data_IF_974415571472
#
_entry.id   IF_974415571472
#
_cell.length_a   1.000
_cell.length_b   1.000
_cell.length_c   1.000
_cell.angle_alpha   90.00
_cell.angle_beta   90.00
_cell.angle_gamma   90.00
#
_symmetry.space_group_name_H-M   'P 1'
#
loop_
_entity.id
_entity.type
_entity.pdbx_description
1 polymer ?
#
# COMPACT_ATOMS: atom_id res chain seq x y z
N UNK A 1 -9.13 -10.17 17.90
CA UNK A 1 -8.80 -10.98 16.60
C UNK A 1 -8.19 -9.40 15.61
N UNK A 2 -9.06 -8.00 15.86
CA UNK A 2 -8.36 -7.11 15.29
C UNK A 2 -6.74 -7.03 15.82
N UNK A 3 -6.52 -7.18 16.91
CA UNK A 3 -4.86 -6.66 17.06
C UNK A 3 -4.14 -7.67 16.65
N UNK A 4 -4.76 -9.51 16.26
CA UNK A 4 -3.62 -10.04 16.13
C UNK A 4 -3.51 -9.88 14.35
N UNK A 5 -4.80 -9.63 13.47
CA UNK A 5 -4.34 -9.37 12.45
C UNK A 5 -3.58 -8.09 12.25
N UNK A 6 -3.40 -7.04 13.10
CA UNK A 6 -2.53 -5.90 13.18
C UNK A 6 -0.99 -6.41 13.12
N UNK A 7 -1.07 -7.41 14.10
CA UNK A 7 0.38 -7.22 14.51
C UNK A 7 1.17 -8.98 12.95
N UNK A 8 -0.30 -9.55 12.50
CA UNK A 8 0.18 -10.39 11.63
C UNK A 8 0.57 -9.77 10.26
N UNK A 9 -0.15 -8.47 9.85
CA UNK A 9 0.22 -7.67 8.84
C UNK A 9 1.65 -7.04 8.82
N UNK A 10 1.83 -6.63 10.00
CA UNK A 10 3.26 -6.03 10.89
C UNK A 10 4.30 -6.80 10.60
N UNK A 11 4.11 -8.17 11.11
CA UNK A 11 5.17 -9.34 10.87
C UNK A 11 5.33 -9.73 9.67
N UNK A 12 4.24 -9.57 8.86
CA UNK A 12 4.63 -9.75 7.27
C UNK A 12 5.41 -8.95 6.90
N UNK A 13 4.75 -7.93 6.87
CA UNK A 13 5.95 -6.32 6.18
C UNK A 13 7.53 -6.25 6.73
N UNK A 14 7.66 -6.47 7.68
CA UNK A 14 8.63 -6.88 8.53
C UNK A 14 9.98 -8.14 7.55
N UNK A 15 9.50 -8.81 7.47
CA UNK A 15 10.05 -10.00 7.04
C UNK A 15 10.37 -9.98 5.56
N UNK A 16 8.79 -8.68 4.82
CA UNK A 16 9.79 -8.37 3.42
C UNK A 16 10.13 -7.55 3.23
N UNK A 17 10.88 -6.31 4.82
CA UNK A 17 11.83 -5.56 4.41
C UNK A 17 13.32 -6.53 4.12
N UNK A 18 13.74 -7.50 4.33
CA UNK A 18 14.76 -8.05 4.55
C UNK A 18 14.76 -8.17 3.01
N UNK A 19 14.26 -8.71 2.29
CA UNK A 19 14.41 -9.19 0.47
C UNK A 19 14.66 -7.52 -0.09
N UNK A 20 13.20 -7.14 0.23
CA UNK A 20 13.71 -5.78 0.11
C UNK A 20 15.05 -4.35 -0.08
N UNK A 21 15.44 -4.73 1.45
CA UNK A 21 16.62 -4.17 1.23
C UNK A 21 17.82 -4.86 0.82
N UNK A 22 17.83 -5.79 -0.11
CA UNK A 22 18.97 -6.75 -0.84
C UNK A 22 18.54 -5.97 -2.23
N UNK A 23 17.33 -5.62 -2.47
CA UNK A 23 16.67 -5.31 -4.01
C UNK A 23 17.10 -3.78 -4.18
N UNK A 24 16.99 -3.20 -3.15
CA UNK A 24 17.01 -1.76 -3.53
C UNK A 24 18.46 -1.34 -4.20
N UNK A 25 19.82 -2.14 -3.55
CA UNK A 25 20.82 -1.64 -4.78
C UNK A 25 20.90 -2.07 -5.54
N UNK A 26 20.43 -3.06 -5.98
CA UNK A 26 19.93 -4.13 -7.48
C UNK A 26 18.93 -2.38 -8.27
N UNK A 27 18.38 -2.12 -8.33
CA UNK A 27 17.12 -1.22 -8.65
C UNK A 27 18.28 0.40 -8.71
N UNK A 28 19.16 0.68 -8.30
CA UNK A 28 20.09 1.78 -8.58
C UNK A 28 21.17 1.36 -9.40
N UNK A 29 21.41 0.23 -9.75
CA UNK A 29 22.32 -0.02 -11.07
C UNK A 29 21.90 0.31 -12.06
N UNK A 30 22.87 0.86 -13.19
CA UNK A 30 22.61 1.15 -14.50
C UNK A 30 21.83 -0.05 -15.50
N UNK A 31 21.37 0.83 -16.55
CA UNK A 31 21.19 -0.17 -17.37
C UNK A 31 22.42 -0.47 -18.25
N UNK A 32 22.33 -1.49 -18.42
CA UNK A 32 23.47 -2.41 -18.94
C UNK A 32 23.21 -3.33 -20.83
N UNK A 33 24.03 -3.75 -21.40
CA UNK A 33 23.32 -4.29 -22.48
C UNK A 33 22.57 -5.63 -22.09
N UNK A 34 23.19 -6.03 -21.37
CA UNK A 34 22.68 -7.42 -20.65
C UNK A 34 21.04 -7.42 -20.08
N UNK A 35 20.83 -6.05 -19.43
CA UNK A 35 19.64 -5.75 -18.75
C UNK A 35 19.13 -4.60 -19.57
N UNK A 36 18.56 -4.56 -20.18
CA UNK A 36 17.97 -2.92 -21.25
C UNK A 36 17.48 -2.46 -20.82
N UNK A 37 16.48 -3.03 -19.97
CA UNK A 37 15.26 -2.43 -19.03
C UNK A 37 15.78 -2.40 -17.55
N UNK A 38 17.08 -3.01 -16.92
CA UNK A 38 17.48 -1.97 -15.52
C UNK A 38 16.56 -3.66 -14.90
N UNK A 39 16.37 -3.32 -14.04
CA UNK A 39 15.82 -4.38 -12.78
C UNK A 39 14.53 -3.76 -12.23
N UNK A 40 14.15 -2.88 -12.81
CA UNK A 40 12.45 -2.64 -12.47
C UNK A 40 11.16 -3.67 -12.59
N UNK A 41 11.32 -4.36 -13.38
CA UNK A 41 10.89 -5.83 -13.49
C UNK A 41 11.08 -6.75 -12.48
N UNK A 42 12.01 -6.80 -11.21
CA UNK A 42 12.40 -7.47 -10.65
C UNK A 42 11.60 -6.82 -9.34
N UNK A 43 12.03 -5.25 -9.77
CA UNK A 43 10.84 -4.54 -8.03
C UNK A 43 9.27 -4.97 -8.82
N UNK A 44 8.75 -5.13 -9.83
CA UNK A 44 7.16 -5.13 -9.95
C UNK A 44 7.21 -6.87 -9.70
N UNK A 45 7.87 -7.75 -9.55
CA UNK A 45 7.69 -8.67 -9.18
C UNK A 45 7.47 -8.96 -7.75
N UNK A 46 8.66 -8.50 -7.25
CA UNK A 46 8.77 -8.32 -5.61
C UNK A 46 7.37 -7.97 -4.91
N UNK A 47 6.65 -7.00 -5.36
CA UNK A 47 5.46 -6.01 -5.53
C UNK A 47 4.52 -6.91 -5.41
N UNK A 48 4.08 -7.64 -6.56
CA UNK A 48 3.15 -8.37 -7.01
C UNK A 48 3.41 -9.66 -5.80
N UNK A 49 4.40 -10.27 -5.63
CA UNK A 49 4.19 -11.24 -4.52
C UNK A 49 4.00 -10.89 -3.56
N UNK A 50 5.04 -9.67 -2.49
CA UNK A 50 4.34 -9.24 -1.32
C UNK A 50 3.09 -8.93 -1.02
N UNK A 51 2.49 -8.32 -2.33
CA UNK A 51 1.14 -8.22 -2.14
C UNK A 51 -0.40 -9.01 -2.04
N UNK A 52 0.31 -10.04 -3.46
CA UNK A 52 -0.31 -11.19 -3.14
C UNK A 52 -0.09 -11.91 -1.73
N UNK A 53 0.88 -11.81 -1.07
CA UNK A 53 0.52 -12.72 0.49
C UNK A 53 -0.61 -11.40 1.29
N UNK A 54 -0.17 -10.60 1.32
CA UNK A 54 -1.04 -9.67 1.78
C UNK A 54 -2.54 -9.82 1.81
N UNK A 55 -2.94 -9.90 0.26
CA UNK A 55 -4.61 -9.89 0.58
C UNK A 55 -4.92 -11.08 0.86
N UNK A 56 -4.01 -12.42 0.64
CA UNK A 56 -4.45 -13.65 0.88
C UNK A 56 -4.66 -13.94 2.20
N UNK A 57 -3.42 -13.30 3.20
CA UNK A 57 -4.34 -13.04 4.37
C UNK A 57 -4.83 -11.57 4.95
N UNK A 58 -5.74 -10.88 4.09
CA UNK A 58 -6.33 -9.84 4.43
C UNK A 58 -8.05 -10.77 4.22
N UNK A 59 -8.12 -11.44 3.00
CA UNK A 59 -8.68 -12.34 2.75
C UNK A 59 -9.24 -13.17 4.00
N UNK A 60 -8.17 -13.74 4.25
CA UNK A 60 -8.44 -15.01 5.05
C UNK A 60 -9.15 -14.39 6.97
N UNK A 61 -8.53 -13.11 6.96
CA UNK A 61 -9.26 -12.52 7.85
C UNK A 61 -10.35 -11.65 8.28
N UNK A 62 -10.31 -11.59 7.33
CA UNK A 62 -11.76 -11.17 6.66
C UNK A 62 -12.90 -12.74 6.85
N UNK A 63 -12.59 -13.67 6.02
CA UNK A 63 -13.54 -14.30 6.50
C UNK A 63 -13.46 -15.05 7.96
N UNK A 64 -12.73 -15.09 8.46
CA UNK A 64 -12.61 -15.54 9.54
C UNK A 64 -13.62 -14.72 10.81
N UNK A 65 -13.21 -13.28 10.69
CA UNK A 65 -14.18 -12.27 11.14
C UNK A 65 -15.49 -12.57 10.45
N UNK A 66 -16.26 -12.39 9.64
CA UNK A 66 -17.15 -12.70 9.36
C UNK A 66 -17.98 -13.97 10.06
N UNK A 67 -17.20 -15.34 9.93
CA UNK A 67 -17.72 -16.21 10.78
C UNK A 67 -17.80 -15.84 12.17
N UNK A 68 -16.76 -15.45 12.77
CA UNK A 68 -17.23 -15.13 14.27
C UNK A 68 -18.85 -14.33 14.26
N UNK A 69 -18.84 -13.25 13.60
CA UNK A 69 -20.16 -12.33 13.53
C UNK A 69 -21.13 -13.15 13.40
N UNK A 70 -21.13 -14.09 12.22
CA UNK A 70 -22.66 -15.35 12.39
C UNK A 70 -22.89 -16.03 13.36
N UNK A 71 -21.77 -16.26 13.94
CA UNK A 71 -21.67 -17.57 15.02
C UNK A 71 -21.14 -16.96 16.36
N UNK A 72 -22.04 -15.91 16.88
CA UNK A 72 -22.47 -15.03 17.87
C UNK A 72 -21.15 -14.00 18.89
N UNK A 73 -20.46 -13.75 17.78
CA UNK A 73 -19.02 -12.90 18.14
C UNK A 73 -17.96 -13.45 19.10
N UNK A 74 -17.06 -13.13 19.56
CA UNK A 74 -16.07 -13.21 20.57
C UNK A 74 -16.11 -11.81 21.94
N UNK A 75 -15.68 -12.78 22.79
CA UNK A 75 -15.85 -11.75 23.98
C UNK A 75 -13.96 -11.64 24.13
N UNK A 76 -13.57 -10.16 24.27
CA UNK A 76 -12.26 -9.75 24.34
C UNK A 76 -12.16 -8.46 25.20
N UNK A 77 -10.55 -8.24 25.76
CA UNK A 77 -10.71 -7.35 27.04
C UNK A 77 -10.77 -6.10 26.22
N UNK A 78 -11.76 -5.52 25.75
CA UNK A 78 -11.86 -4.07 25.29
C UNK A 78 -11.17 -3.07 26.12
N UNK A 79 -10.93 -3.15 27.51
CA UNK A 79 -10.23 -2.31 27.58
C UNK A 79 -8.73 -2.08 27.36
N UNK A 80 -8.05 -3.15 27.56
CA UNK A 80 -6.68 -3.45 27.25
C UNK A 80 -5.90 -3.50 25.58
N UNK A 81 -6.91 -3.81 24.81
CA UNK A 81 -7.28 -3.51 23.35
C UNK A 81 -6.95 -1.78 23.05
N UNK A 82 -8.26 -1.03 23.85
CA UNK A 82 -8.19 0.24 23.59
C UNK A 82 -6.75 0.92 24.07
N UNK A 83 -6.43 0.79 25.16
CA UNK A 83 -5.18 1.17 25.54
C UNK A 83 -4.28 0.99 24.93
N UNK A 84 -4.03 -0.26 24.13
CA UNK A 84 -3.04 -0.93 23.22
C UNK A 84 -3.17 0.17 22.31
N UNK A 85 -4.15 0.30 21.43
CA UNK A 85 -4.48 1.01 19.95
C UNK A 85 -4.43 2.70 20.58
N UNK A 86 -4.95 2.86 21.47
CA UNK A 86 -4.55 4.46 21.67
C UNK A 86 -3.10 4.52 21.88
N UNK A 87 -1.96 3.78 22.58
CA UNK A 87 -0.34 3.80 22.53
C UNK A 87 0.15 3.96 20.97
N UNK A 88 -0.44 2.90 20.31
CA UNK A 88 -0.13 2.72 19.03
C UNK A 88 -0.81 4.19 18.19
N UNK A 89 -1.71 4.50 18.06
CA UNK A 89 -1.85 5.88 17.91
C UNK A 89 -0.88 6.72 18.11
N UNK A 90 -0.72 7.26 19.10
CA UNK A 90 0.21 8.05 19.80
C UNK A 90 1.96 8.25 18.81
N UNK A 91 2.31 6.98 18.93
CA UNK A 91 3.85 6.16 18.25
C UNK A 91 3.30 6.96 16.36
N UNK A 92 2.45 6.39 16.16
CA UNK A 92 1.75 6.51 14.46
C UNK A 92 1.90 8.38 14.60
N UNK A 93 1.32 9.19 15.07
CA UNK A 93 1.22 10.47 15.12
C UNK A 93 2.83 10.68 15.05
N UNK A 94 3.10 10.57 16.34
CA UNK A 94 4.80 10.68 16.46
C UNK A 94 5.45 10.44 15.03
N UNK A 95 5.41 9.50 14.55
CA UNK A 95 6.21 9.44 13.34
C UNK A 95 5.26 10.34 12.70
N UNK A 96 4.45 10.34 12.12
CA UNK A 96 3.75 11.42 11.38
C UNK A 96 4.35 13.23 11.27
N UNK A 97 4.21 13.05 12.80
CA UNK A 97 4.68 14.47 12.71
C UNK A 97 6.07 14.54 12.68
N UNK A 98 7.10 13.72 13.16
CA UNK A 98 8.26 13.72 12.51
C UNK A 98 8.75 13.82 11.16
N UNK A 99 8.35 13.14 10.32
CA UNK A 99 8.08 12.91 8.92
C UNK A 99 7.34 14.17 8.38
N UNK A 100 6.30 14.65 8.57
CA UNK A 100 5.71 16.13 8.42
C UNK A 100 6.77 17.44 8.90
N UNK A 101 7.75 17.56 9.85
CA UNK A 101 8.69 18.27 9.80
C UNK A 101 10.17 18.27 8.69
N UNK A 102 9.77 16.97 8.46
CA UNK A 102 11.28 16.79 7.41
C UNK A 102 10.31 17.33 5.87
N UNK A 103 9.31 16.70 5.50
CA UNK A 103 8.91 16.86 4.04
C UNK A 103 8.54 18.41 3.93
N UNK A 104 8.65 18.87 5.04
CA UNK A 104 8.59 20.81 4.40
C UNK A 104 10.57 21.15 4.25
N UNK A 105 11.38 20.50 4.57
CA UNK A 105 12.74 20.90 4.34
C UNK A 105 13.25 20.29 3.19
N UNK A 106 12.63 19.18 2.71
CA UNK A 106 13.17 18.20 1.74
C UNK A 106 11.86 17.52 0.83
N UNK A 107 11.97 18.47 -0.56
CA UNK A 107 11.27 18.30 -1.62
C UNK A 107 11.01 17.04 -2.21
N UNK A 108 10.03 15.57 -1.43
CA UNK A 108 10.79 14.35 -2.33
C UNK A 108 8.98 13.74 -2.25
N UNK A 109 8.93 13.46 -3.53
CA UNK A 109 7.23 12.08 -3.69
C UNK A 109 7.57 11.49 -2.17
N UNK A 110 8.33 10.70 -2.69
CA UNK A 110 8.59 9.22 -1.66
C UNK A 110 8.37 9.64 0.24
N UNK A 111 8.82 11.47 0.47
CA UNK A 111 8.38 11.71 1.51
C UNK A 111 6.80 11.66 1.85
N UNK A 112 6.75 12.50 0.72
CA UNK A 112 4.71 12.55 0.40
C UNK A 112 3.99 11.35 1.00
N UNK A 113 4.63 10.23 0.23
CA UNK A 113 3.70 8.85 0.12
C UNK A 113 3.71 8.74 1.47
N UNK A 114 5.26 8.17 2.10
CA UNK A 114 5.35 8.07 3.42
C UNK A 114 4.08 8.79 4.40
N UNK A 115 4.29 10.19 4.79
CA UNK A 115 3.56 11.17 5.10
C UNK A 115 1.96 10.66 5.07
N UNK A 116 1.51 10.18 3.42
CA UNK A 116 0.02 10.23 3.63
C UNK A 116 -0.23 8.40 4.26
N UNK A 117 0.74 7.94 4.02
CA UNK A 117 0.33 6.42 4.48
C UNK A 117 0.53 6.73 6.56
N UNK A 118 1.50 7.46 7.22
CA UNK A 118 1.49 7.06 8.51
C UNK A 118 0.42 8.14 8.86
N UNK A 119 -0.53 9.07 8.15
CA UNK A 119 -1.57 9.79 8.43
C UNK A 119 -2.83 8.61 8.32
N UNK A 120 -3.12 7.38 7.32
CA UNK A 120 -3.59 6.54 7.10
C UNK A 120 -3.83 5.80 8.54
N UNK A 121 -2.72 5.68 8.80
CA UNK A 121 -2.27 4.53 10.24
C UNK A 121 -2.82 5.60 11.42
N UNK A 122 -2.92 6.66 11.77
CA UNK A 122 -3.55 7.43 12.86
C UNK A 122 -4.92 7.52 12.80
N UNK A 123 -5.31 7.64 11.72
CA UNK A 123 -6.52 7.27 11.67
C UNK A 123 -7.40 6.44 11.63
N UNK A 124 -6.78 5.27 11.12
CA UNK A 124 -6.89 3.88 11.67
C UNK A 124 -6.83 3.40 13.26
N UNK A 125 -5.63 3.68 13.73
CA UNK A 125 -5.45 3.38 14.96
C UNK A 125 -6.50 4.13 16.17
N UNK A 126 -6.79 5.63 15.80
CA UNK A 126 -7.97 6.08 16.09
C UNK A 126 -9.19 5.89 16.26
N UNK A 127 -9.44 5.30 14.83
CA UNK A 127 -10.70 5.06 14.62
C UNK A 127 -11.14 3.12 15.55
N UNK A 128 -9.82 2.55 15.18
CA UNK A 128 -10.28 1.23 16.11
C UNK A 128 -9.94 1.76 17.79
N UNK A 129 -9.24 2.53 18.75
CA UNK A 129 -9.18 2.55 20.13
C UNK A 129 -10.96 3.51 20.48
N UNK A 130 -11.10 4.18 19.46
CA UNK A 130 -12.66 4.77 19.37
C UNK A 130 -13.49 3.81 19.63
N UNK A 131 -13.97 2.78 18.57
CA UNK A 131 -14.62 1.49 18.38
C UNK A 131 -14.36 0.68 19.91
N UNK A 132 -13.36 0.28 20.34
CA UNK A 132 -13.02 -0.34 21.39
C UNK A 132 -13.45 0.30 22.95
N UNK A 133 -13.23 2.06 22.81
CA UNK A 133 -13.87 2.67 23.83
C UNK A 133 -15.54 2.77 23.76
N UNK A 134 -16.25 2.84 22.80
CA UNK A 134 -17.69 2.72 22.52
C UNK A 134 -17.96 1.38 23.18
N UNK A 135 -17.18 -0.03 22.71
CA UNK A 135 -17.24 -1.11 23.41
C UNK A 135 -17.70 -1.21 25.08
N UNK A 136 -16.48 -0.52 25.61
CA UNK A 136 -16.41 -0.27 27.05
C UNK A 136 -17.45 0.30 27.82
N UNK A 137 -17.81 1.32 27.05
CA UNK A 137 -19.30 2.28 27.37
C UNK A 137 -20.76 0.99 27.56
N UNK A 138 -20.75 0.93 25.99
CA UNK A 138 -21.42 -0.24 26.40
C UNK A 138 -22.08 -1.71 27.45
N UNK A 139 -20.84 -2.00 27.67
CA UNK A 139 -20.84 -3.01 28.85
C UNK A 139 -21.62 -2.38 30.05
N UNK A 140 -21.64 -1.23 30.29
CA UNK A 140 -22.09 -0.50 31.38
C UNK A 140 -23.85 -0.06 31.13
N UNK A 141 -24.47 -0.58 29.75
CA UNK A 141 -25.90 -0.79 29.78
C UNK A 141 -26.30 -1.85 28.81
N UNK A 142 -27.75 -1.47 28.47
CA UNK A 142 -28.53 -2.80 28.15
C UNK A 142 -28.15 -3.27 27.01
N UNK A 143 -27.36 -2.55 26.18
CA UNK A 143 -27.09 -3.39 24.81
C UNK A 143 -25.29 -3.76 24.79
N UNK A 144 -25.36 -4.17 26.41
CA UNK A 144 -24.02 -4.99 26.77
C UNK A 144 -23.65 -6.50 25.93
N UNK A 145 -25.30 -7.09 24.72
CA UNK A 145 -25.16 -7.90 24.34
C UNK A 145 -24.23 -7.79 22.71
N UNK A 146 -24.29 -6.96 22.18
CA UNK A 146 -23.39 -6.47 21.31
C UNK A 146 -22.15 -6.13 21.43
N UNK A 147 -21.42 -6.15 22.54
CA UNK A 147 -20.16 -6.38 22.63
C UNK A 147 -19.41 -7.22 22.16
N UNK A 148 -19.81 -8.48 22.05
CA UNK A 148 -19.24 -9.66 21.41
C UNK A 148 -18.52 -9.63 19.79
N UNK A 149 -20.07 -8.35 19.22
CA UNK A 149 -19.46 -8.39 17.62
C UNK A 149 -18.34 -7.35 17.20
N UNK A 150 -18.60 -6.41 18.20
CA UNK A 150 -17.69 -5.48 17.87
C UNK A 150 -16.51 -5.82 17.62
N UNK A 151 -15.41 -6.11 18.47
CA UNK A 151 -14.49 -6.64 17.36
C UNK A 151 -14.03 -7.10 16.13
N UNK A 152 -15.11 -8.24 16.05
CA UNK A 152 -15.29 -8.88 14.58
C UNK A 152 -15.75 -8.03 13.80
N UNK A 153 -16.25 -7.18 14.08
CA UNK A 153 -16.87 -5.89 12.97
C UNK A 153 -15.90 -4.95 12.83
N UNK A 154 -15.26 -4.65 13.60
CA UNK A 154 -14.09 -3.39 13.47
C UNK A 154 -12.83 -4.45 12.44
N UNK A 155 -12.79 -5.25 12.78
CA UNK A 155 -11.68 -6.34 11.83
C UNK A 155 -12.02 -6.47 10.70
N UNK A 156 -13.61 -6.48 10.38
CA UNK A 156 -13.66 -6.80 8.95
C UNK A 156 -13.89 -5.96 8.47
N UNK A 157 -13.96 -4.49 9.16
CA UNK A 157 -14.56 -3.13 8.48
C UNK A 157 -12.89 -3.16 7.95
N UNK A 158 -12.13 -2.83 8.90
CA UNK A 158 -10.83 -2.79 8.58
C UNK A 158 -9.79 -3.77 7.33
N UNK A 159 -10.34 -4.71 7.41
CA UNK A 159 -9.93 -5.80 6.30
C UNK A 159 -10.66 -5.57 5.01
N UNK A 160 -11.97 -4.72 4.89
CA UNK A 160 -12.00 -4.50 3.64
C UNK A 160 -11.38 -3.29 3.31
N UNK A 161 -11.11 -2.15 4.10
CA UNK A 161 -10.67 -1.34 3.88
C UNK A 161 -9.14 -1.18 3.42
N UNK A 162 -8.18 -2.14 3.97
CA UNK A 162 -7.20 -2.71 3.67
C UNK A 162 -7.06 -3.42 2.11
N UNK A 163 -8.22 -4.37 2.06
CA UNK A 163 -7.76 -4.85 0.67
C UNK A 163 -7.70 -3.79 -0.50
N UNK A 164 -8.15 -2.54 -0.67
CA UNK A 164 -7.88 -1.92 -1.47
C UNK A 164 -6.67 -1.23 -2.20
N UNK A 165 -5.93 -1.28 -1.21
CA UNK A 165 -4.05 -1.20 -1.64
C UNK A 165 -3.62 -2.25 -2.36
N UNK A 166 -3.88 -3.67 -1.59
CA UNK A 166 -2.97 -4.83 -2.37
C UNK A 166 -3.77 -5.08 -3.80
N UNK A 167 -4.50 -5.09 -3.95
CA UNK A 167 -5.36 -4.96 -5.00
C UNK A 167 -4.80 -4.39 -6.57
N UNK A 168 -4.68 -2.68 -6.02
CA UNK A 168 -4.21 -1.93 -6.62
C UNK A 168 -2.62 -1.80 -7.22
N UNK A 169 -1.92 -2.45 -6.00
CA UNK A 169 -0.63 -2.63 -5.81
C UNK A 169 0.00 -3.55 -6.92
N UNK A 170 -0.97 -4.68 -6.88
CA UNK A 170 -1.03 -6.00 -7.50
C UNK A 170 -1.43 -5.92 -9.50
N UNK A 171 -2.16 -4.87 -9.74
CA UNK A 171 -2.96 -4.40 -11.05
C UNK A 171 -1.75 -3.80 -11.51
N UNK A 172 -1.07 -2.92 -10.65
CA UNK A 172 0.00 -2.02 -11.36
C UNK A 172 0.96 -2.98 -11.56
N UNK A 173 1.61 -3.48 -10.78
CA UNK A 173 2.61 -4.69 -11.01
C UNK A 173 2.01 -5.33 -12.28
N UNK A 174 1.32 -6.34 -12.23
CA UNK A 174 1.28 -7.30 -13.69
C UNK A 174 1.50 -6.36 -14.91
N UNK A 175 0.79 -4.73 -14.54
CA UNK A 175 1.43 -3.78 -15.88
C UNK A 175 2.32 -3.70 -16.12
N UNK A 176 3.41 -2.86 -15.25
CA UNK A 176 5.38 -3.20 -14.93
C UNK A 176 5.59 -4.67 -15.76
N UNK A 177 5.11 -5.22 -15.33
CA UNK A 177 5.40 -6.50 -15.86
C UNK A 177 5.32 -7.06 -17.25
N UNK A 178 4.16 -6.42 -17.62
CA UNK A 178 3.39 -6.68 -19.21
C UNK A 178 4.26 -5.83 -20.29
N UNK A 179 4.79 -4.67 -19.64
CA UNK A 179 5.35 -3.63 -20.49
C UNK A 179 4.16 -3.05 -20.86
N UNK A 180 2.93 -2.57 -20.16
CA UNK A 180 2.23 -1.83 -20.56
C UNK A 180 2.08 -0.33 -21.37
N UNK A 181 1.76 0.37 -21.88
CA UNK A 181 2.31 1.73 -22.16
C UNK A 181 1.84 2.81 -21.30
N UNK A 182 2.52 4.09 -20.87
CA UNK A 182 2.28 5.21 -20.35
C UNK A 182 0.56 5.71 -20.68
N UNK A 183 0.28 5.84 -19.38
CA UNK A 183 -1.04 6.64 -19.62
C UNK A 183 -1.05 7.44 -21.03
N UNK A 184 -2.36 8.12 -21.23
CA UNK A 184 -2.60 8.50 -22.63
C UNK A 184 -1.89 10.07 -22.55
N UNK A 185 -1.88 10.87 -21.27
CA UNK A 185 -1.79 12.03 -21.25
C UNK A 185 0.18 11.91 -21.47
N UNK A 186 1.06 10.88 -20.69
CA UNK A 186 2.29 11.11 -21.31
C UNK A 186 2.54 10.58 -22.76
N UNK A 187 1.88 9.74 -23.18
CA UNK A 187 2.28 9.29 -25.01
C UNK A 187 1.74 10.62 -25.17
N UNK A 188 0.91 10.99 -25.35
CA UNK A 188 0.44 12.44 -26.44
C UNK A 188 1.66 13.03 -25.77
N UNK A 189 2.20 13.54 -24.81
CA UNK A 189 3.53 15.14 -24.36
C UNK A 189 4.58 14.33 -25.40
N UNK A 190 5.12 12.88 -25.24
CA UNK A 190 6.30 12.16 -26.01
C UNK A 190 5.97 12.46 -27.56
N UNK A 191 4.87 12.26 -28.13
CA UNK A 191 4.50 12.40 -29.26
C UNK A 191 4.86 13.73 -29.90
N UNK A 192 4.48 14.67 -28.82
CA UNK A 192 4.38 16.55 -29.25
C UNK A 192 5.49 16.51 -29.06
N UNK A 193 6.49 16.48 -28.69
CA UNK A 193 8.36 16.37 -28.61
C UNK A 193 8.79 15.93 -29.13
N UNK A 194 8.29 14.27 -29.54
CA UNK A 194 8.92 13.85 -31.21
C UNK A 194 8.64 14.30 -32.32
N UNK A 195 7.76 15.03 -32.45
CA UNK A 195 7.11 16.09 -33.88
C UNK A 195 7.73 17.18 -33.85
N UNK A 196 7.72 17.62 -32.80
CA UNK A 196 8.59 19.15 -32.63
C UNK A 196 9.82 18.86 -32.99
N UNK A 197 10.51 17.92 -32.63
CA UNK A 197 12.39 17.56 -33.04
C UNK A 197 12.47 17.39 -34.28
N UNK A 198 11.54 16.21 -34.42
CA UNK A 198 11.80 15.83 -36.17
C UNK A 198 11.55 16.97 -37.57
N UNK A 199 10.51 17.95 -36.87
CA UNK A 199 9.84 18.68 -38.00
C UNK A 199 11.29 19.37 -38.84
N UNK A 200 12.27 19.70 -38.28
CA UNK A 200 13.86 20.17 -38.60
C UNK A 200 14.62 19.25 -39.27
N UNK A 201 14.08 17.86 -39.66
CA UNK A 201 15.01 16.96 -40.33
C UNK A 201 14.31 16.30 -41.05
N UNK A 202 14.89 15.68 -42.49
CA UNK A 202 14.56 15.12 -43.40
C UNK A 202 14.01 13.54 -43.71
N UNK A 203 13.31 13.36 -42.47
CA UNK A 203 12.93 12.31 -41.94
C UNK A 203 11.81 11.55 -41.14
N UNK A 204 10.90 10.70 -42.04
CA UNK A 204 9.73 10.30 -41.27
C UNK A 204 9.68 9.63 -40.01
N UNK A 205 9.18 9.79 -39.31
CA UNK A 205 9.02 8.85 -37.88
C UNK A 205 7.78 8.19 -38.41
N UNK A 206 8.24 6.69 -38.65
CA UNK A 206 7.26 5.61 -39.20
C UNK A 206 6.85 4.96 -38.04
N UNK A 207 7.76 4.38 -36.90
CA UNK A 207 7.03 4.17 -35.54
C UNK A 207 7.75 4.59 -34.35
N UNK A 208 6.61 4.60 -33.42
CA UNK A 208 6.98 5.38 -31.86
C UNK A 208 6.12 4.29 -31.37
N UNK A 209 6.94 3.52 -30.57
CA UNK A 209 6.79 3.07 -29.31
C UNK A 209 7.11 3.43 -28.04
N UNK A 210 6.25 3.36 -27.15
CA UNK A 210 6.60 3.90 -25.99
C UNK A 210 5.48 2.72 -24.37
N UNK A 211 7.19 2.21 -23.63
CA UNK A 211 7.12 1.21 -23.22
C UNK A 211 6.73 1.58 -21.41
N UNK A 212 6.47 1.41 -20.60
CA UNK A 212 6.54 1.59 -18.75
C UNK A 212 6.94 0.60 -18.28
N UNK A 213 8.41 0.61 -17.59
CA UNK A 213 8.92 -0.31 -16.77
C UNK A 213 9.23 0.02 -15.34
N UNK A 214 8.33 0.20 -14.48
CA UNK A 214 8.57 1.02 -13.13
C UNK A 214 8.17 2.45 -13.26
N UNK A 215 9.71 2.76 -12.46
CA UNK A 215 9.85 4.51 -12.89
C UNK A 215 10.47 4.60 -14.31
N UNK A 216 10.86 3.84 -15.36
CA UNK A 216 11.59 4.33 -16.44
C UNK A 216 10.64 4.28 -17.90
N UNK A 217 10.47 5.16 -17.93
CA UNK A 217 9.61 5.09 -19.26
C UNK A 217 10.95 5.16 -20.84
N UNK A 218 10.52 4.14 -21.71
CA UNK A 218 11.33 3.37 -22.77
C UNK A 218 10.65 3.70 -23.93
N UNK A 219 11.26 5.15 -24.86
CA UNK A 219 10.79 5.19 -26.16
C UNK A 219 11.57 4.59 -27.15
N UNK A 220 10.88 3.57 -28.06
CA UNK A 220 11.80 3.02 -29.19
C UNK A 220 11.19 4.25 -30.57
N UNK A 221 11.84 4.78 -31.30
CA UNK A 221 11.77 5.38 -32.18
C UNK A 221 12.66 4.69 -33.70
N UNK A 222 11.73 4.99 -34.43
CA UNK A 222 11.84 4.08 -35.77
C UNK A 222 11.63 5.04 -37.45
#
# INVERSE_FOLDING_TARGET
>A
HSLLTDCLFDAADLVMIGPFLVLVPLLYKPVTEKHPYGYSQVESLFLLVKYSVLLALTCNLLVENVKLLVHGGHEVNAGKIAVFEFLVCIGCAAMYLILNHYSKKYESETIKAELYMWKLDVVSSLGVAVAFVVQVLLLHTKLHFLTPYIDPAVAAVMAILLIREPVVVIFQSIKNLVLFAPEEEVLSQIRSIVDKHMKDYPYEVTFLDVIQTGRKILSLIH
#
